data_IF_508490531233
#
_entry.id   IF_508490531233
#
_cell.length_a   1.000
_cell.length_b   1.000
_cell.length_c   1.000
_cell.angle_alpha   90.00
_cell.angle_beta   90.00
_cell.angle_gamma   90.00
#
_symmetry.space_group_name_H-M   'P 1'
#
loop_
_entity.id
_entity.type
_entity.pdbx_description
1 polymer ?
#
# COMPACT_ATOMS: atom_id res chain seq x y z
N UNK A 1 -10.43 11.25 14.55
CA UNK A 1 -9.63 12.14 13.50
C UNK A 1 -10.41 11.54 12.32
N UNK A 2 -10.79 11.89 11.53
CA UNK A 2 -10.67 11.73 9.93
C UNK A 2 -9.25 11.71 9.43
N UNK A 3 -9.38 10.66 8.11
CA UNK A 3 -7.99 11.22 7.36
C UNK A 3 -8.46 12.55 7.19
N UNK A 4 -6.84 13.14 7.61
CA UNK A 4 -6.68 14.60 6.51
C UNK A 4 -6.29 13.86 5.06
N UNK A 5 -6.75 15.49 4.15
CA UNK A 5 -6.28 15.20 2.39
C UNK A 5 -4.79 14.78 2.55
N UNK A 6 -4.20 14.78 3.15
CA UNK A 6 -2.19 14.92 3.43
C UNK A 6 -2.09 13.18 3.51
N UNK A 7 -3.26 12.82 4.14
CA UNK A 7 -2.90 11.01 4.31
C UNK A 7 -3.38 10.60 3.26
N UNK A 8 -4.45 10.86 2.69
CA UNK A 8 -5.16 10.15 1.23
C UNK A 8 -3.94 10.37 0.71
N UNK A 9 -3.34 11.08 0.10
CA UNK A 9 -2.44 11.57 -0.89
C UNK A 9 -1.24 10.68 -0.59
N UNK A 10 -0.79 10.54 0.80
CA UNK A 10 0.23 9.83 1.07
C UNK A 10 -0.48 8.00 1.18
N UNK A 11 -1.59 7.85 0.96
CA UNK A 11 -2.07 6.53 0.76
C UNK A 11 -1.97 6.22 -0.44
N UNK A 12 -2.35 6.59 -1.75
CA UNK A 12 -2.13 6.54 -3.18
C UNK A 12 -0.61 6.72 -3.91
N UNK A 13 -0.19 7.33 -3.22
CA UNK A 13 1.50 7.36 -3.45
C UNK A 13 1.90 5.89 -3.39
N UNK A 14 2.27 5.71 -2.14
CA UNK A 14 2.32 4.36 -1.56
C UNK A 14 2.13 3.38 -1.94
N UNK A 15 0.70 2.93 -2.55
CA UNK A 15 0.00 2.08 -3.00
C UNK A 15 0.59 2.14 -4.31
N UNK A 16 0.84 3.73 -5.57
CA UNK A 16 1.57 3.08 -6.40
C UNK A 16 2.76 2.34 -6.69
N UNK A 17 3.36 3.26 -5.56
CA UNK A 17 4.51 2.85 -5.54
C UNK A 17 4.90 1.82 -5.13
N UNK A 18 4.26 0.93 -4.53
CA UNK A 18 3.97 -0.93 -4.01
C UNK A 18 3.63 -1.93 -5.64
N UNK A 19 2.61 -1.00 -6.00
CA UNK A 19 2.52 -1.75 -7.15
C UNK A 19 3.18 -1.91 -8.44
N UNK A 20 4.01 -0.69 -8.75
CA UNK A 20 5.14 -0.74 -9.18
C UNK A 20 6.14 -1.44 -9.23
N UNK A 21 6.65 -2.03 -8.06
CA UNK A 21 7.42 -2.95 -7.55
C UNK A 21 7.10 -4.49 -7.73
N UNK A 22 6.35 -4.22 -7.57
CA UNK A 22 5.44 -6.08 -7.68
C UNK A 22 5.87 -6.15 -8.76
N UNK A 23 5.46 -5.32 -10.03
CA UNK A 23 5.18 -5.66 -11.48
C UNK A 23 6.48 -5.57 -11.51
N UNK A 24 7.71 -4.82 -11.37
CA UNK A 24 9.48 -4.74 -11.94
C UNK A 24 9.70 -5.83 -11.21
N UNK A 25 8.87 -7.24 -10.14
CA UNK A 25 9.44 -8.20 -9.63
C UNK A 25 10.90 -7.70 -8.16
N UNK A 26 10.34 -6.28 -8.03
CA UNK A 26 11.08 -5.74 -6.84
C UNK A 26 10.59 -6.13 -5.04
N UNK A 27 9.02 -7.17 -5.26
CA UNK A 27 8.67 -7.15 -3.54
C UNK A 27 8.85 -8.62 -3.74
N UNK A 28 9.82 -9.26 -2.73
CA UNK A 28 9.74 -10.44 -2.08
C UNK A 28 8.56 -10.74 -0.94
N UNK A 29 8.13 -10.15 -0.30
CA UNK A 29 7.67 -10.39 0.99
C UNK A 29 6.01 -10.22 0.92
N UNK A 30 5.53 -10.28 1.59
CA UNK A 30 3.95 -10.75 1.31
C UNK A 30 3.11 -9.03 1.47
N UNK A 31 2.49 -8.09 -0.16
CA UNK A 31 2.56 -6.91 -0.16
C UNK A 31 1.92 -5.84 1.06
N UNK A 32 1.08 -6.98 1.43
CA UNK A 32 0.11 -6.09 2.81
C UNK A 32 1.35 -5.79 4.04
N UNK A 33 2.54 -6.49 4.11
CA UNK A 33 3.37 -6.37 4.92
C UNK A 33 4.66 -5.30 4.59
N UNK A 34 4.46 -4.81 3.00
CA UNK A 34 5.39 -4.24 2.22
C UNK A 34 4.16 -2.62 2.50
N UNK A 35 3.35 -2.99 2.70
CA UNK A 35 2.27 -1.45 2.76
C UNK A 35 2.46 -1.20 3.84
N UNK A 36 1.69 -1.93 4.42
CA UNK A 36 2.18 -1.93 6.22
C UNK A 36 3.60 -1.08 6.76
N UNK A 37 4.61 -1.28 6.51
CA UNK A 37 5.97 -0.73 6.56
C UNK A 37 6.23 0.78 5.75
N UNK A 38 5.15 0.58 4.56
CA UNK A 38 5.38 2.18 3.70
C UNK A 38 4.62 3.23 4.70
N UNK A 39 3.60 2.29 4.95
CA UNK A 39 2.77 3.58 5.62
C UNK A 39 3.02 4.42 6.83
N UNK A 40 3.56 3.38 7.91
CA UNK A 40 4.69 3.57 8.84
C UNK A 40 5.88 4.69 8.90
N UNK A 41 6.14 3.98 7.51
CA UNK A 41 7.46 5.34 7.13
C UNK A 41 6.63 6.38 6.67
N UNK A 42 5.69 6.53 5.96
CA UNK A 42 4.52 7.78 5.65
C UNK A 42 4.14 8.78 6.70
N UNK A 43 4.29 7.68 7.73
CA UNK A 43 3.52 8.55 9.05
C UNK A 43 1.67 8.25 8.82
N UNK A 44 1.75 7.09 8.03
CA UNK A 44 -0.23 7.22 7.32
C UNK A 44 0.19 5.63 8.59
N UNK A 45 -1.51 5.74 9.31
CA UNK A 45 -2.00 4.70 10.37
C UNK A 45 -2.80 3.79 9.65
N UNK A 46 -2.80 2.86 8.77
CA UNK A 46 -4.27 2.67 8.46
C UNK A 46 -4.27 1.22 9.45
N UNK A 47 -6.03 0.61 8.98
CA UNK A 47 -6.61 -0.93 9.88
C UNK A 47 -5.48 -1.72 8.88
N UNK A 48 -5.29 -2.88 9.94
CA UNK A 48 -4.74 -4.46 8.88
C UNK A 48 -5.80 -4.47 7.73
N UNK A 49 -7.83 -4.41 8.07
CA UNK A 49 -8.24 -5.17 7.34
C UNK A 49 -8.40 -3.90 6.51
N UNK A 50 -7.59 -2.99 5.85
CA UNK A 50 -7.90 -1.96 4.89
C UNK A 50 -6.31 -1.80 4.21
N UNK A 51 -5.23 -2.24 4.69
CA UNK A 51 -4.03 -2.99 4.54
C UNK A 51 -4.34 -3.93 3.55
N UNK A 52 -5.00 -5.16 3.97
CA UNK A 52 -5.24 -6.34 2.94
C UNK A 52 -5.80 -6.33 2.03
N UNK A 53 -7.22 -5.47 2.20
CA UNK A 53 -8.09 -4.78 1.35
C UNK A 53 -6.93 -3.96 -0.35
N UNK A 54 -5.98 -3.12 0.46
CA UNK A 54 -5.08 -2.58 -0.42
C UNK A 54 -4.29 -3.48 -1.00
N UNK A 55 -4.09 -4.72 -0.47
CA UNK A 55 -2.86 -5.50 -1.27
C UNK A 55 -3.87 -6.39 -2.25
N UNK A 56 -4.55 -6.67 -1.42
CA UNK A 56 -5.73 -7.80 -2.84
C UNK A 56 -5.74 -6.33 -4.16
N UNK A 57 -6.09 -5.34 -4.08
CA UNK A 57 -6.42 -4.89 -4.90
C UNK A 57 -5.06 -4.64 -5.58
N UNK A 58 -3.64 -4.28 -5.46
CA UNK A 58 -2.77 -4.05 -5.99
C UNK A 58 -2.26 -5.62 -6.47
N UNK A 59 -2.21 -6.44 -6.32
CA UNK A 59 -1.86 -7.90 -6.38
C UNK A 59 -3.05 -8.21 -7.66
N UNK A 60 -3.98 -7.76 -7.65
CA UNK A 60 -5.43 -7.95 -8.66
C UNK A 60 -5.10 -7.37 -9.90
N UNK A 61 -4.40 -6.27 -9.79
CA UNK A 61 -4.34 -5.10 -10.65
C UNK A 61 -3.14 -5.86 -11.55
N UNK A 62 -1.95 -6.29 -10.72
CA UNK A 62 -0.81 -6.69 -11.28
C UNK A 62 -0.89 -8.17 -11.78
N UNK A 63 -1.85 -8.64 -11.49
CA UNK A 63 -1.78 -10.24 -12.39
C UNK A 63 -2.66 -10.14 -13.40
N UNK A 64 -3.06 -9.28 -14.20
CA UNK A 64 -4.12 -8.84 -15.56
C UNK A 64 -2.73 -8.92 -16.53
#
# INVERSE_FOLDING_TARGET
MAPTDDDTEAVEQVVEEVRDQIRHGQVDDDVSNVLEERFDEAGVRLRPEAIDDLAEDIENDVSM
#
